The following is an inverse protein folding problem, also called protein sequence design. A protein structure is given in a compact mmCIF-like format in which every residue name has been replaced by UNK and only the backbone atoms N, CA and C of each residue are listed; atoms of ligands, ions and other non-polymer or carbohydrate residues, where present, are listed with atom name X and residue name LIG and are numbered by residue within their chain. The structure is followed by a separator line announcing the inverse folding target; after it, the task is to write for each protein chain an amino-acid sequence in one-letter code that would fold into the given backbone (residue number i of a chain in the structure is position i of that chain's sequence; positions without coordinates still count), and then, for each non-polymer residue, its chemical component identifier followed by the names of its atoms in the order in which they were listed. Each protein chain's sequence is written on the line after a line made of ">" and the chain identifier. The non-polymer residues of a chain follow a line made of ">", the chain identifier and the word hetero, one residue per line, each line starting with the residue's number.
data_IF_765494380424
#
_entry.id   IF_765494380424
#
_cell.length_a   1.000
_cell.length_b   1.000
_cell.length_c   1.000
_cell.angle_alpha   90.00
_cell.angle_beta   90.00
_cell.angle_gamma   90.00
#
_symmetry.space_group_name_H-M   'P 1'
#
loop_
_entity.id
_entity.type
_entity.pdbx_description
1 polymer ?
#
# COMPACT_ATOMS: atom_id res chain seq x y z
N UNK A 1 -0.29 -22.51 -12.15
CA UNK A 1 0.86 -22.74 -13.10
C UNK A 1 2.29 -22.36 -12.91
N UNK A 2 2.14 -20.79 -12.65
CA UNK A 2 2.90 -20.01 -11.90
C UNK A 2 3.15 -20.75 -10.14
N UNK A 3 1.92 -20.84 -9.53
CA UNK A 3 1.93 -21.63 -7.92
C UNK A 3 2.57 -22.57 -8.38
N UNK A 4 2.56 -23.85 -9.31
CA UNK A 4 3.20 -25.01 -9.03
C UNK A 4 4.98 -24.72 -9.11
N UNK A 5 5.61 -23.73 -10.38
CA UNK A 5 6.56 -23.74 -9.77
C UNK A 5 7.43 -23.30 -8.86
N UNK A 6 6.51 -21.67 -8.21
CA UNK A 6 6.97 -21.33 -6.76
C UNK A 6 6.81 -22.48 -6.10
N UNK A 7 5.99 -23.01 -5.73
CA UNK A 7 6.07 -24.31 -4.73
C UNK A 7 6.74 -25.19 -4.79
N UNK A 8 7.72 -25.73 -6.14
CA UNK A 8 8.13 -26.63 -6.21
C UNK A 8 9.62 -27.00 -6.86
N UNK A 9 10.11 -25.48 -7.63
CA UNK A 9 11.13 -25.05 -8.10
C UNK A 9 11.21 -23.39 -8.44
N UNK A 10 11.22 -23.00 -7.43
CA UNK A 10 11.25 -21.22 -6.88
C UNK A 10 12.68 -20.90 -8.10
N UNK A 11 13.47 -21.57 -8.49
CA UNK A 11 14.74 -21.21 -9.30
C UNK A 11 14.54 -21.66 -10.83
N UNK A 12 13.57 -21.41 -11.00
CA UNK A 12 13.21 -21.85 -12.45
C UNK A 12 13.12 -20.79 -13.31
N UNK A 13 13.98 -20.60 -14.10
CA UNK A 13 14.11 -19.47 -15.26
C UNK A 13 12.67 -19.24 -16.23
N UNK A 14 11.53 -20.24 -16.22
CA UNK A 14 10.48 -19.90 -16.28
C UNK A 14 9.55 -19.11 -16.07
N UNK A 15 9.93 -18.62 -14.31
CA UNK A 15 9.21 -17.83 -14.04
C UNK A 15 9.59 -16.14 -14.11
N UNK A 16 10.56 -16.03 -14.63
CA UNK A 16 11.36 -14.83 -15.01
C UNK A 16 9.80 -14.76 -16.32
N UNK A 17 9.92 -15.35 -17.17
CA UNK A 17 9.20 -15.46 -18.16
C UNK A 17 7.78 -15.30 -18.31
N UNK A 18 7.36 -15.95 -17.47
CA UNK A 18 5.72 -16.30 -17.07
C UNK A 18 5.65 -14.34 -16.17
N UNK A 19 6.46 -14.42 -15.03
CA UNK A 19 5.96 -13.16 -14.31
C UNK A 19 6.03 -12.07 -15.48
N UNK A 20 6.87 -12.02 -16.47
CA UNK A 20 6.72 -11.03 -17.18
C UNK A 20 5.83 -10.93 -18.41
N UNK A 21 5.48 -11.86 -18.67
CA UNK A 21 4.12 -12.51 -19.62
C UNK A 21 2.67 -12.07 -18.70
N UNK A 22 2.62 -12.34 -17.38
CA UNK A 22 1.41 -12.10 -16.23
C UNK A 22 1.20 -10.60 -16.22
N UNK A 23 2.11 -9.52 -15.94
CA UNK A 23 2.33 -8.00 -15.80
C UNK A 23 2.28 -7.32 -17.07
N UNK A 24 2.50 -7.99 -18.18
CA UNK A 24 1.94 -7.46 -19.44
C UNK A 24 0.43 -7.56 -19.32
N UNK A 25 0.08 -8.68 -19.40
CA UNK A 25 -1.62 -8.78 -19.50
C UNK A 25 -2.09 -7.76 -18.30
N UNK A 26 -1.69 -7.95 -16.93
CA UNK A 26 -2.20 -7.69 -16.06
C UNK A 26 -2.34 -5.58 -16.47
N UNK A 27 -1.13 -5.12 -16.92
CA UNK A 27 -1.34 -4.15 -17.05
C UNK A 27 -2.12 -3.66 -18.44
N UNK A 28 -2.26 -4.28 -19.69
CA UNK A 28 -2.79 -3.82 -20.76
C UNK A 28 -4.37 -4.08 -21.13
N UNK A 29 -4.51 -5.79 -20.06
CA UNK A 29 -5.84 -5.99 -20.17
C UNK A 29 -7.24 -4.66 -20.11
N UNK A 30 -8.36 -4.84 -20.66
CA UNK A 30 -9.36 -3.84 -20.01
C UNK A 30 -10.38 -4.68 -18.95
N UNK A 31 -10.11 -5.34 -18.62
CA UNK A 31 -10.42 -5.98 -17.66
C UNK A 31 -9.78 -5.85 -16.23
N UNK A 32 -8.41 -4.91 -16.14
CA UNK A 32 -7.59 -4.61 -14.91
C UNK A 32 -7.73 -2.87 -14.69
N UNK A 33 -8.33 -2.56 -16.31
CA UNK A 33 -8.38 -1.13 -16.34
C UNK A 33 -8.75 -0.38 -14.95
N UNK A 34 -10.26 -0.84 -14.51
CA UNK A 34 -10.56 0.17 -13.39
C UNK A 34 -9.92 -0.20 -12.24
N UNK A 35 -9.32 -1.19 -11.94
CA UNK A 35 -8.26 -1.46 -10.83
C UNK A 35 -7.37 -0.53 -10.86
N UNK A 36 -6.40 -1.44 -12.08
CA UNK A 36 -4.96 -0.29 -12.27
C UNK A 36 -5.16 1.13 -11.79
N UNK A 37 -6.65 1.97 -12.79
CA UNK A 37 -6.88 2.95 -12.58
C UNK A 37 -6.58 3.84 -10.72
N UNK A 38 -7.46 2.47 -10.08
CA UNK A 38 -7.82 2.63 -8.79
C UNK A 38 -6.49 2.95 -8.10
N UNK A 39 -5.13 2.08 -8.20
CA UNK A 39 -4.12 1.83 -7.43
C UNK A 39 -3.03 2.62 -7.88
N UNK A 40 -3.36 3.62 -9.10
CA UNK A 40 -2.34 4.58 -9.70
C UNK A 40 -3.26 5.68 -8.85
N UNK A 41 -4.33 5.93 -8.75
CA UNK A 41 -4.73 7.01 -7.99
C UNK A 41 -4.54 6.84 -6.34
N UNK A 42 -4.51 5.64 -5.91
CA UNK A 42 -4.13 5.97 -4.26
C UNK A 42 -2.90 6.32 -3.97
N UNK A 43 -3.14 6.77 -2.77
CA UNK A 43 -1.99 7.44 -1.94
C UNK A 43 -1.01 6.50 -1.47
N UNK A 44 -0.13 6.70 -1.97
CA UNK A 44 0.68 4.97 -1.34
C UNK A 44 1.33 5.30 -0.07
N UNK A 45 1.14 6.14 0.62
CA UNK A 45 1.28 6.82 1.79
C UNK A 45 -0.12 6.65 2.83
N UNK A 46 -1.21 6.32 2.31
CA UNK A 46 -2.60 6.28 2.98
C UNK A 46 -2.46 4.88 3.07
N UNK A 47 -2.14 4.06 1.58
CA UNK A 47 -2.50 2.74 1.67
C UNK A 47 -1.42 2.02 2.60
N UNK A 48 -0.37 2.51 2.90
CA UNK A 48 0.57 1.65 3.65
C UNK A 48 -0.03 2.34 5.52
N UNK A 49 -0.26 3.62 5.48
CA UNK A 49 -1.04 3.61 6.83
C UNK A 49 -2.17 2.72 7.07
N UNK A 50 -2.98 2.53 6.13
CA UNK A 50 -4.37 1.30 6.65
C UNK A 50 -3.65 -0.10 6.43
N UNK A 51 -2.47 -0.33 5.73
CA UNK A 51 -1.96 -1.50 6.19
C UNK A 51 -1.43 -2.03 8.01
N UNK A 52 -1.10 -1.09 8.38
CA UNK A 52 -0.52 -0.54 9.85
C UNK A 52 -1.72 -0.76 10.55
N UNK A 53 -2.77 0.06 10.32
CA UNK A 53 -4.17 0.45 11.80
C UNK A 53 -4.14 -1.29 11.05
N UNK A 54 -4.58 -1.98 10.19
CA UNK A 54 -5.21 -3.31 9.66
C UNK A 54 -4.29 -4.33 10.84
N UNK A 55 -2.69 -4.11 10.48
CA UNK A 55 -1.57 -5.29 11.09
C UNK A 55 -1.57 -4.92 12.55
N UNK A 56 -2.41 -3.52 13.18
CA UNK A 56 -2.12 -3.52 14.15
C UNK A 56 -3.51 -3.19 15.75
N UNK A 57 -4.64 -3.59 14.55
CA UNK A 57 -6.14 -3.88 14.80
C UNK A 57 -6.31 -2.66 15.46
N UNK A 58 -5.98 -1.21 14.97
CA UNK A 58 -5.93 -0.02 15.65
C UNK A 58 -7.39 0.67 14.69
N UNK A 59 -7.75 1.32 15.45
CA UNK A 59 -9.05 2.57 14.91
C UNK A 59 -8.77 3.81 14.78
N UNK A 60 -9.23 4.87 13.94
CA UNK A 60 -8.93 6.50 13.55
C UNK A 60 -8.56 6.96 14.77
N UNK A 61 -9.21 6.59 16.13
CA UNK A 61 -8.97 7.19 17.21
C UNK A 61 -7.61 6.56 18.47
N UNK A 62 -7.05 5.60 17.67
CA UNK A 62 -5.54 4.95 18.27
C UNK A 62 -4.26 6.03 17.30
N UNK A 63 -4.97 6.83 16.39
CA UNK A 63 -3.36 7.83 15.46
C UNK A 63 -3.76 9.06 15.97
N UNK A 64 -4.52 9.55 17.13
CA UNK A 64 -4.62 10.96 17.85
C UNK A 64 -3.23 11.67 17.96
N UNK A 65 -2.40 10.60 18.13
CA UNK A 65 -1.20 11.43 18.93
C UNK A 65 0.16 11.70 17.89
N UNK A 66 0.28 11.07 16.64
CA UNK A 66 0.79 11.32 15.55
C UNK A 66 0.20 12.19 14.63
N UNK A 67 -1.27 12.04 14.03
CA UNK A 67 -1.44 12.90 12.95
C UNK A 67 -2.93 13.77 13.81
N UNK A 68 -3.23 13.84 14.89
CA UNK A 68 -4.94 14.39 15.46
C UNK A 68 -5.88 13.77 15.65
N UNK A 69 -6.55 15.08 15.53
CA UNK A 69 -8.27 14.70 15.78
C UNK A 69 -8.44 13.85 14.65
N UNK A 70 -9.74 12.86 14.67
CA UNK A 70 -10.38 11.79 14.00
C UNK A 70 -10.90 12.42 12.33
N UNK A 71 -11.19 13.75 12.53
CA UNK A 71 -11.88 14.61 11.75
C UNK A 71 -10.51 14.68 10.40
N UNK A 72 -9.49 14.86 11.00
CA UNK A 72 -8.20 15.14 10.23
C UNK A 72 -7.79 13.72 9.88
N UNK A 73 -7.98 13.09 10.29
CA UNK A 73 -7.68 11.64 10.07
C UNK A 73 -8.30 10.77 9.10
N UNK A 74 -10.17 11.02 8.96
CA UNK A 74 -10.89 10.73 8.18
C UNK A 74 -10.39 11.63 7.05
N UNK A 75 -9.97 13.02 7.08
CA UNK A 75 -9.65 14.01 5.84
C UNK A 75 -8.34 13.61 5.01
N UNK A 76 -7.53 12.56 6.16
CA UNK A 76 -6.56 12.40 4.74
C UNK A 76 -6.48 10.77 4.65
N UNK A 77 -7.57 9.97 5.09
CA UNK A 77 -7.79 8.79 4.41
C UNK A 77 -8.94 9.03 3.50
N UNK A 78 -9.75 10.24 2.78
CA UNK A 78 -10.24 10.57 2.19
C UNK A 78 -9.98 11.30 0.61
N UNK A 79 -8.24 11.39 0.93
CA UNK A 79 -7.45 12.32 0.21
C UNK A 79 -7.68 13.74 0.11
N UNK A 80 -8.41 14.69 1.11
CA UNK A 80 -8.46 15.76 0.73
C UNK A 80 -7.18 16.51 1.46
N UNK A 81 -6.70 15.66 2.32
CA UNK A 81 -5.35 16.11 2.99
C UNK A 81 -4.51 15.44 2.83
N UNK A 82 -2.80 15.96 2.95
CA UNK A 82 -1.79 14.89 2.59
C UNK A 82 -1.53 14.78 3.90
N UNK A 83 -0.55 13.79 4.47
CA UNK A 83 0.25 13.14 5.34
C UNK A 83 1.33 14.87 5.62
N UNK A 84 1.83 15.58 6.30
CA UNK A 84 2.74 16.30 6.61
C UNK A 84 3.95 15.43 7.05
N UNK A 85 5.11 16.34 6.71
CA UNK A 85 6.73 15.78 7.40
C UNK A 85 6.19 15.17 8.82
N UNK A 86 5.79 15.89 9.32
CA UNK A 86 5.66 15.50 10.91
C UNK A 86 5.10 14.47 11.41
N UNK A 87 3.90 14.25 10.30
CA UNK A 87 3.13 12.75 10.61
C UNK A 87 3.84 11.77 10.37
N UNK A 88 4.31 12.10 9.00
CA UNK A 88 5.10 10.90 8.49
C UNK A 88 6.06 10.36 9.52
N UNK A 89 7.26 11.09 10.21
CA UNK A 89 8.03 10.88 11.52
C UNK A 89 7.18 10.13 12.60
N UNK A 90 6.39 11.05 13.07
CA UNK A 90 5.31 10.31 14.32
C UNK A 90 4.91 8.57 13.82
N UNK A 91 4.81 8.72 12.28
CA UNK A 91 4.31 7.42 12.16
C UNK A 91 5.31 6.38 12.24
N UNK A 92 6.49 7.05 11.40
CA UNK A 92 7.62 5.97 11.21
C UNK A 92 8.42 5.70 12.86
N UNK A 93 7.97 6.76 13.74
CA UNK A 93 9.05 6.45 15.31
C UNK A 93 7.73 5.23 15.75
N UNK A 94 6.38 5.33 15.30
CA UNK A 94 5.88 4.60 16.12
C UNK A 94 5.44 2.92 15.86
N UNK A 95 5.59 3.09 14.38
CA UNK A 95 6.08 1.61 13.66
C UNK A 95 6.76 1.49 13.26
N UNK A 96 7.89 2.42 13.83
CA UNK A 96 9.38 1.65 13.34
C UNK A 96 10.01 1.39 11.96
N UNK A 97 8.77 2.29 10.98
CA UNK A 97 8.93 2.03 9.71
C UNK A 97 9.93 3.19 8.56
N UNK A 98 10.61 2.78 7.64
CA UNK A 98 11.06 3.78 6.96
C UNK A 98 10.06 5.27 6.52
N UNK A 99 10.06 6.22 7.17
CA UNK A 99 9.76 7.45 6.30
C UNK A 99 8.91 7.33 4.83
N UNK A 100 10.44 6.89 4.47
CA UNK A 100 9.60 6.68 2.37
C UNK A 100 7.94 5.75 2.44
N UNK A 101 8.07 4.85 3.41
CA UNK A 101 6.53 4.40 2.98
C UNK A 101 5.05 5.24 2.85
N UNK A 102 5.22 6.39 3.56
CA UNK A 102 4.69 7.13 3.35
C UNK A 102 4.57 8.35 2.84
N UNK A 103 5.36 8.63 1.70
CA UNK A 103 5.59 9.50 0.49
C UNK A 103 5.06 8.93 -0.43
#
# INVERSE_FOLDING_TARGET
>A
MVDYLIEHDDENPLIDFLSAKIADYENSNERFAAFNKAVDDMPTGVAALRVLMDQHGLSYSDLKEEIGSKSLISQIFSGTRSLTIAHIKALSERFNVRPDLFL
#
